data_IF_600927251383
#
_entry.id   IF_600927251383
#
_cell.length_a   1.000
_cell.length_b   1.000
_cell.length_c   1.000
_cell.angle_alpha   90.00
_cell.angle_beta   90.00
_cell.angle_gamma   90.00
#
_symmetry.space_group_name_H-M   'P 1'
#
loop_
_entity.id
_entity.type
_entity.pdbx_description
1 polymer ?
#
# COMPACT_ATOMS: atom_id res chain seq x y z
N UNK A 1 43.99 -4.45 27.23
CA UNK A 1 42.96 -5.08 27.44
C UNK A 1 41.69 -4.19 27.22
N UNK A 2 42.02 -3.10 27.90
CA UNK A 2 40.32 -2.64 27.83
C UNK A 2 40.35 -1.91 26.58
N UNK A 3 40.86 -1.51 26.22
CA UNK A 3 41.12 -0.99 24.26
C UNK A 3 40.19 -1.76 23.62
N UNK A 4 40.72 -2.69 23.83
CA UNK A 4 40.26 -4.52 22.61
C UNK A 4 38.63 -4.91 23.37
N UNK A 5 38.47 -5.06 24.54
CA UNK A 5 37.37 -5.09 24.86
C UNK A 5 36.19 -4.21 24.36
N UNK A 6 36.50 -2.95 24.33
CA UNK A 6 35.94 -1.53 24.20
C UNK A 6 35.62 -1.95 22.43
N UNK A 7 36.81 -2.44 21.98
CA UNK A 7 36.46 -2.46 20.33
C UNK A 7 35.30 -3.64 20.06
N UNK A 8 35.30 -4.85 20.69
CA UNK A 8 34.50 -5.67 20.72
C UNK A 8 32.95 -5.62 21.30
N UNK A 9 33.30 -4.35 22.17
CA UNK A 9 31.88 -4.21 22.34
C UNK A 9 31.02 -3.65 21.58
N UNK A 10 31.87 -2.58 20.69
CA UNK A 10 31.29 -1.81 20.03
C UNK A 10 30.89 -2.39 18.28
N UNK A 11 31.81 -3.70 18.18
CA UNK A 11 31.49 -4.62 16.79
C UNK A 11 29.92 -4.88 17.32
N UNK A 12 29.60 -6.02 18.58
CA UNK A 12 28.25 -6.13 19.25
C UNK A 12 26.73 -5.59 18.85
N UNK A 13 27.12 -4.23 19.22
CA UNK A 13 26.18 -2.59 18.92
C UNK A 13 25.46 -2.59 17.38
N UNK A 14 26.42 -3.52 16.68
CA UNK A 14 26.24 -2.71 15.36
C UNK A 14 25.08 -4.10 14.54
N UNK A 15 25.16 -4.75 15.17
CA UNK A 15 24.64 -6.46 14.82
C UNK A 15 22.98 -6.50 15.05
N UNK A 16 22.41 -5.36 15.73
CA UNK A 16 21.04 -5.23 15.78
C UNK A 16 20.17 -4.48 15.18
N UNK A 17 20.64 -3.65 13.96
CA UNK A 17 19.86 -2.78 13.03
C UNK A 17 19.68 -3.29 11.78
N UNK A 18 19.43 -4.73 11.89
CA UNK A 18 19.07 -5.17 10.67
C UNK A 18 17.98 -5.87 10.23
N UNK A 19 16.60 -5.76 11.50
CA UNK A 19 15.66 -6.19 11.06
C UNK A 19 14.74 -4.82 10.03
N UNK A 20 14.85 -5.37 8.96
CA UNK A 20 13.98 -4.66 7.88
C UNK A 20 12.71 -4.52 8.16
N UNK A 21 11.95 -3.53 8.84
CA UNK A 21 10.73 -3.39 8.79
C UNK A 21 9.94 -3.93 7.49
N UNK A 22 9.37 -4.93 8.18
CA UNK A 22 8.42 -5.72 7.07
C UNK A 22 7.46 -4.80 6.50
N UNK A 23 7.17 -5.00 5.59
CA UNK A 23 6.15 -3.93 4.90
C UNK A 23 5.16 -4.16 6.06
N UNK A 24 3.66 -3.94 6.11
CA UNK A 24 2.32 -3.81 6.48
C UNK A 24 1.80 -5.08 5.90
N UNK A 25 1.90 -5.03 4.36
CA UNK A 25 1.83 -6.08 3.38
C UNK A 25 2.20 -7.19 3.63
N UNK A 26 3.46 -7.52 4.00
CA UNK A 26 4.38 -9.05 3.64
C UNK A 26 4.02 -9.28 5.28
N UNK A 27 3.59 -8.57 6.32
CA UNK A 27 3.42 -9.02 7.27
C UNK A 27 2.06 -10.23 7.74
N UNK A 28 1.08 -9.33 6.36
CA UNK A 28 -0.60 -10.09 6.52
C UNK A 28 -0.55 -10.75 5.13
N UNK A 29 -0.36 -11.01 4.26
CA UNK A 29 -0.12 -11.42 3.03
C UNK A 29 -0.18 -13.10 3.35
N UNK A 30 0.43 -13.56 4.11
CA UNK A 30 0.29 -14.94 4.29
C UNK A 30 -0.50 -15.47 5.67
N UNK A 31 -0.82 -14.93 6.34
CA UNK A 31 -1.79 -14.79 7.49
C UNK A 31 -3.26 -15.41 7.13
N UNK A 32 -3.90 -16.50 7.98
CA UNK A 32 -4.82 -17.68 7.79
C UNK A 32 -5.83 -16.10 7.62
N UNK A 33 -7.41 -16.42 6.85
CA UNK A 33 -8.22 -15.89 6.43
C UNK A 33 -7.95 -14.07 6.36
N UNK A 34 -6.83 -13.55 5.53
CA UNK A 34 -6.54 -12.60 4.71
C UNK A 34 -6.12 -13.35 3.54
N UNK A 35 -6.98 -12.52 2.02
CA UNK A 35 -7.13 -13.13 0.99
C UNK A 35 -6.11 -11.86 0.51
N UNK A 36 -4.63 -12.14 -0.14
CA UNK A 36 -3.55 -11.42 -0.39
C UNK A 36 -3.51 -11.43 -1.89
N UNK A 37 -3.32 -10.56 -2.55
CA UNK A 37 -2.84 -10.33 -4.18
C UNK A 37 -2.02 -9.07 -4.54
N UNK A 38 -0.46 -9.84 -5.22
CA UNK A 38 0.81 -9.13 -5.07
C UNK A 38 0.99 -9.14 -6.49
N UNK A 39 0.88 -7.75 -7.37
CA UNK A 39 0.92 -7.71 -9.09
C UNK A 39 2.20 -6.90 -9.06
N UNK A 40 3.34 -7.99 -9.73
CA UNK A 40 4.54 -7.13 -9.68
C UNK A 40 4.64 -6.13 -11.07
N UNK A 41 5.67 -5.21 -11.13
CA UNK A 41 6.32 -4.60 -12.24
C UNK A 41 6.10 -5.28 -13.33
N UNK A 42 6.38 -6.18 -13.20
CA UNK A 42 6.79 -7.11 -14.49
C UNK A 42 5.42 -7.86 -15.30
N UNK A 43 4.45 -8.30 -14.24
CA UNK A 43 2.99 -8.29 -14.77
C UNK A 43 2.14 -7.09 -15.43
N UNK A 44 2.89 -5.77 -14.58
CA UNK A 44 1.77 -4.78 -15.09
C UNK A 44 2.79 -4.14 -16.50
N UNK A 45 4.09 -4.68 -17.42
CA UNK A 45 4.65 -4.38 -18.08
C UNK A 45 3.94 -4.75 -19.38
N UNK A 46 3.40 -6.25 -19.09
CA UNK A 46 2.99 -7.08 -19.81
C UNK A 46 1.47 -6.31 -20.28
N UNK A 47 1.01 -5.13 -19.65
CA UNK A 47 -0.22 -3.98 -20.68
C UNK A 47 0.40 -3.70 -21.95
N UNK A 48 -0.51 -3.70 -23.03
CA UNK A 48 -0.09 -2.99 -23.70
C UNK A 48 -0.27 -1.20 -23.47
N UNK A 49 1.14 -0.91 -24.09
CA UNK A 49 0.80 0.91 -24.14
C UNK A 49 0.19 1.63 -25.31
N UNK A 50 -0.83 2.15 -24.66
CA UNK A 50 -1.88 3.21 -25.75
C UNK A 50 -2.84 2.21 -26.18
N UNK A 51 -3.25 1.35 -25.83
CA UNK A 51 -4.76 0.43 -26.42
C UNK A 51 -5.93 0.28 -25.58
N UNK A 52 -5.56 0.29 -24.35
CA UNK A 52 -6.07 0.08 -23.06
C UNK A 52 -6.64 1.60 -22.34
N UNK A 53 -8.33 2.25 -23.15
CA UNK A 53 -8.76 3.21 -22.64
C UNK A 53 -10.06 2.67 -21.91
N UNK A 54 -10.26 3.13 -20.69
CA UNK A 54 -11.20 2.93 -19.71
C UNK A 54 -12.14 3.90 -19.53
N UNK A 55 -12.76 4.38 -19.84
CA UNK A 55 -13.61 5.71 -19.32
C UNK A 55 -12.97 6.80 -19.64
N UNK A 56 -11.84 6.96 -20.73
CA UNK A 56 -11.18 7.91 -20.99
C UNK A 56 -9.43 8.09 -20.93
N UNK A 57 -9.54 7.34 -19.55
CA UNK A 57 -7.90 6.70 -19.13
C UNK A 57 -7.16 5.76 -19.25
N UNK A 58 -5.99 6.47 -19.87
CA UNK A 58 -4.93 5.32 -21.01
C UNK A 58 -4.57 4.53 -19.33
N UNK A 59 -5.10 3.02 -19.19
CA UNK A 59 -4.74 2.33 -18.42
C UNK A 59 -3.26 1.88 -18.85
N UNK A 60 -2.91 1.26 -19.72
CA UNK A 60 -1.48 0.46 -20.38
C UNK A 60 -0.58 1.73 -20.06
N UNK A 61 -0.64 2.73 -19.94
CA UNK A 61 0.24 4.16 -19.93
C UNK A 61 0.57 4.09 -18.20
N UNK A 62 -0.16 3.96 -17.85
CA UNK A 62 -0.46 4.15 -16.10
C UNK A 62 -0.03 3.14 -15.69
N UNK A 63 -0.11 1.58 -15.87
CA UNK A 63 0.63 0.45 -15.67
C UNK A 63 1.87 0.24 -16.19
N UNK A 64 2.57 1.12 -17.07
CA UNK A 64 3.83 0.87 -17.30
C UNK A 64 4.82 1.73 -16.32
N UNK A 65 3.75 2.54 -15.00
CA UNK A 65 4.74 3.64 -14.37
C UNK A 65 4.56 2.90 -12.71
N UNK A 66 3.62 1.97 -12.37
CA UNK A 66 3.27 1.29 -11.84
C UNK A 66 4.26 0.49 -11.62
N UNK A 67 5.37 0.43 -10.04
CA UNK A 67 6.13 -0.65 -9.37
C UNK A 67 5.62 -1.69 -8.83
N UNK A 68 4.43 -1.80 -8.69
CA UNK A 68 3.73 -2.84 -7.83
C UNK A 68 2.18 -2.15 -7.22
N UNK A 69 1.28 -3.26 -6.94
CA UNK A 69 -0.19 -3.28 -6.45
C UNK A 69 -0.53 -4.19 -5.86
N UNK A 70 -0.75 -4.34 -4.23
CA UNK A 70 -0.79 -5.13 -3.41
C UNK A 70 -2.38 -4.71 -2.66
N UNK A 71 -3.03 -5.83 -2.79
CA UNK A 71 -4.21 -6.22 -2.00
C UNK A 71 -4.56 -6.84 -0.67
N UNK A 72 -4.97 -6.38 0.07
CA UNK A 72 -5.64 -7.60 1.21
C UNK A 72 -6.76 -7.24 1.50
N UNK A 73 -7.93 -8.26 1.87
CA UNK A 73 -8.95 -8.43 1.99
C UNK A 73 -9.29 -9.72 3.24
N UNK A 74 -10.44 -9.20 4.07
CA UNK A 74 -10.52 -10.25 5.19
C UNK A 74 -12.12 -9.80 4.96
N UNK A 75 -13.00 -11.26 5.43
CA UNK A 75 -13.84 -10.97 5.64
C UNK A 75 -14.20 -12.00 7.27
N UNK A 76 -13.77 -12.63 7.61
CA UNK A 76 -13.49 -12.68 9.32
C UNK A 76 -13.49 -11.43 10.14
N UNK A 77 -14.61 -11.61 11.04
CA UNK A 77 -14.41 -10.17 11.77
C UNK A 77 -13.46 -10.11 12.96
N UNK A 78 -12.70 -11.19 13.69
CA UNK A 78 -11.33 -10.65 14.35
C UNK A 78 -10.59 -10.46 13.54
N UNK A 79 -10.57 -10.44 12.38
CA UNK A 79 -9.33 -10.29 11.25
C UNK A 79 -9.82 -9.10 10.78
N UNK A 80 -11.10 -8.70 10.13
CA UNK A 80 -10.91 -7.08 9.76
C UNK A 80 -10.74 -6.43 11.19
N UNK A 81 -11.33 -6.44 12.26
CA UNK A 81 -10.67 -5.98 13.68
C UNK A 81 -9.23 -5.69 13.60
N UNK A 82 -8.16 -6.46 13.37
CA UNK A 82 -7.26 -6.65 13.34
C UNK A 82 -6.51 -5.67 12.38
N UNK A 83 -6.87 -5.58 10.94
CA UNK A 83 -6.52 -4.95 10.07
C UNK A 83 -6.91 -3.29 10.12
N UNK A 84 -8.20 -3.25 10.60
CA UNK A 84 -8.82 -2.22 10.55
C UNK A 84 -7.89 -1.02 12.09
N UNK A 85 -7.37 -2.07 13.06
CA UNK A 85 -6.57 -1.41 14.27
C UNK A 85 -4.99 -1.30 13.45
N UNK A 86 -4.57 -2.10 12.65
CA UNK A 86 -2.99 -1.49 12.45
C UNK A 86 -3.11 -0.21 11.27
N UNK A 87 -4.10 -0.87 10.45
CA UNK A 87 -3.93 0.51 9.21
C UNK A 87 -4.44 2.24 9.86
N UNK A 88 -4.76 1.81 11.20
CA UNK A 88 -4.76 3.38 12.43
C UNK A 88 -3.20 3.96 12.32
N UNK A 89 -2.41 3.29 11.83
CA UNK A 89 -0.86 3.66 11.22
C UNK A 89 -0.96 4.62 9.82
N UNK A 90 -1.93 4.43 9.26
CA UNK A 90 -1.62 5.01 8.02
C UNK A 90 -2.69 6.23 8.07
N UNK A 91 -1.79 7.45 8.64
CA UNK A 91 -2.02 8.60 9.28
C UNK A 91 -1.23 9.63 9.11
N UNK A 92 -1.87 11.26 9.05
CA UNK A 92 -0.40 12.36 9.22
C UNK A 92 0.57 12.32 9.56
N UNK A 93 0.90 11.89 11.19
CA UNK A 93 1.55 11.67 11.52
C UNK A 93 2.88 10.41 10.81
N UNK A 94 2.77 9.74 9.94
CA UNK A 94 3.24 8.41 9.41
C UNK A 94 3.45 9.14 7.77
N UNK A 95 3.32 10.48 7.82
CA UNK A 95 3.74 11.12 6.24
C UNK A 95 2.45 10.62 4.94
N UNK A 96 1.38 10.05 5.82
CA UNK A 96 0.11 9.91 4.84
C UNK A 96 -0.83 11.18 4.73
N UNK A 97 -1.27 11.55 3.80
CA UNK A 97 -2.02 12.51 3.78
C UNK A 97 -3.55 11.73 2.87
N UNK A 98 -4.34 12.77 3.83
CA UNK A 98 -5.93 11.59 3.50
C UNK A 98 -6.63 12.59 1.93
N UNK A 99 -6.89 12.28 0.80
CA UNK A 99 -7.24 12.97 -0.23
C UNK A 99 -8.41 12.71 -0.25
N UNK A 100 -9.52 11.75 0.14
CA UNK A 100 -10.58 11.21 -0.13
C UNK A 100 -11.33 10.55 0.98
N UNK A 101 -12.19 10.73 1.96
CA UNK A 101 -13.37 10.06 2.25
C UNK A 101 -14.83 10.33 2.29
N UNK A 102 -15.24 8.83 1.77
CA UNK A 102 -16.57 8.73 1.02
C UNK A 102 -17.07 7.65 2.25
N UNK A 103 -18.40 8.26 2.83
CA UNK A 103 -19.33 7.52 3.50
C UNK A 103 -20.50 7.27 3.26
N UNK A 104 -21.19 6.00 2.88
CA UNK A 104 -22.38 6.17 2.65
C UNK A 104 -22.79 4.23 3.10
N UNK A 105 -24.16 4.69 3.40
CA UNK A 105 -25.08 3.37 3.80
C UNK A 105 -24.13 1.84 5.04
N UNK A 106 -23.61 2.94 6.10
CA UNK A 106 -22.36 2.31 6.73
C UNK A 106 -21.21 1.79 6.36
N UNK A 107 -20.74 1.55 5.15
CA UNK A 107 -19.30 1.72 4.14
C UNK A 107 -18.54 3.04 4.55
N UNK A 108 -16.87 2.60 4.47
CA UNK A 108 -16.41 3.71 4.79
C UNK A 108 -15.00 3.49 3.50
N UNK A 109 -15.44 4.30 2.45
CA UNK A 109 -13.81 4.06 2.06
C UNK A 109 -13.46 5.75 1.93
N UNK A 110 -11.85 5.40 2.03
CA UNK A 110 -10.75 6.35 2.31
C UNK A 110 -9.46 6.25 1.99
N UNK A 111 -8.92 7.49 1.00
CA UNK A 111 -8.01 7.21 -0.06
C UNK A 111 -6.59 7.87 0.68
N UNK A 112 -5.47 7.58 1.08
CA UNK A 112 -4.59 8.16 1.20
C UNK A 112 -3.05 8.22 0.30
N UNK A 113 -2.48 9.28 0.32
CA UNK A 113 -1.46 9.41 -0.61
C UNK A 113 0.15 9.88 0.49
N UNK A 114 1.02 9.25 -0.16
CA UNK A 114 2.06 9.43 0.44
C UNK A 114 3.14 9.33 -0.15
N UNK A 115 4.02 10.79 -0.11
CA UNK A 115 5.43 10.55 -0.89
C UNK A 115 6.55 9.82 -0.43
N UNK A 116 6.83 9.04 -1.86
CA UNK A 116 8.04 8.13 -1.16
C UNK A 116 9.00 8.49 -1.82
N UNK A 117 10.14 7.71 -1.82
CA UNK A 117 11.93 8.12 -2.25
C UNK A 117 11.73 7.91 -4.22
N UNK A 118 12.60 8.86 -4.23
CA UNK A 118 12.99 8.54 -5.62
C UNK A 118 11.49 8.90 -6.88
N UNK A 119 10.88 9.94 -6.26
CA UNK A 119 9.54 10.36 -6.91
C UNK A 119 8.42 9.56 -7.36
N UNK A 120 8.70 8.42 -6.33
CA UNK A 120 7.25 7.06 -6.60
C UNK A 120 6.35 7.69 -5.62
N UNK A 121 5.17 7.27 -5.47
CA UNK A 121 4.09 7.77 -4.73
C UNK A 121 3.64 6.30 -4.22
N UNK A 122 2.44 6.67 -3.38
CA UNK A 122 2.05 5.04 -2.86
C UNK A 122 0.53 5.95 -2.61
N UNK A 123 -0.44 5.11 -3.07
CA UNK A 123 -1.87 5.37 -2.77
C UNK A 123 -2.37 4.11 -2.09
N UNK A 124 -3.03 4.58 -0.75
CA UNK A 124 -3.62 3.63 0.02
C UNK A 124 -4.97 3.53 -0.37
N UNK A 125 -5.68 2.58 -0.71
CA UNK A 125 -7.56 2.85 -0.84
C UNK A 125 -7.89 1.65 0.44
N UNK A 126 -8.49 2.10 1.27
CA UNK A 126 -9.27 1.66 2.49
C UNK A 126 -10.60 1.80 2.33
N UNK A 127 -11.05 0.24 1.87
CA UNK A 127 -12.91 -0.07 1.50
C UNK A 127 -13.16 -0.86 3.16
N UNK A 128 -13.85 -0.36 4.08
CA UNK A 128 -14.28 -0.66 5.18
C UNK A 128 -15.56 -0.77 5.37
N UNK A 129 -16.29 -2.19 5.30
CA UNK A 129 -17.43 -2.69 4.60
C UNK A 129 -17.67 -3.81 6.28
N UNK A 130 -19.16 -3.44 6.61
CA UNK A 130 -19.61 -4.41 7.90
C UNK A 130 -18.73 -5.53 7.66
N UNK A 131 -19.19 -6.31 6.65
CA UNK A 131 -18.47 -7.70 6.70
C UNK A 131 -17.23 -8.22 5.85
N UNK A 132 -16.44 -7.34 5.32
CA UNK A 132 -15.31 -7.03 4.77
C UNK A 132 -14.56 -5.96 5.04
N UNK A 133 -13.18 -6.06 5.32
CA UNK A 133 -12.36 -5.07 4.82
C UNK A 133 -11.19 -5.37 4.03
N UNK A 134 -11.25 -4.51 2.92
CA UNK A 134 -10.27 -4.07 1.72
C UNK A 134 -9.24 -2.90 2.12
N UNK A 135 -7.51 -3.75 2.03
CA UNK A 135 -6.79 -2.43 1.60
C UNK A 135 -6.04 -2.68 0.55
N UNK A 136 -5.71 -1.62 -0.39
CA UNK A 136 -5.28 -1.85 -1.63
C UNK A 136 -3.95 -0.54 -1.46
N UNK A 137 -2.61 -0.90 -1.95
CA UNK A 137 -1.55 -0.02 -2.02
C UNK A 137 -1.13 -0.01 -3.41
N UNK A 138 -1.27 1.00 -3.85
CA UNK A 138 -0.71 0.96 -5.43
C UNK A 138 0.84 2.03 -5.20
N UNK A 139 1.79 1.94 -5.84
CA UNK A 139 2.57 2.47 -5.73
C UNK A 139 3.72 1.93 -7.13
N UNK A 140 3.99 3.84 -7.61
CA UNK A 140 4.42 4.42 -8.95
C UNK A 140 4.78 5.64 -8.91
N UNK A 141 5.23 5.84 -10.41
CA UNK A 141 4.90 7.50 -10.86
C UNK A 141 4.10 7.89 -11.40
N UNK A 142 3.19 8.05 -10.33
CA UNK A 142 1.31 8.82 -10.71
C UNK A 142 1.11 9.91 -10.15
N UNK A 143 0.67 10.66 -11.02
CA UNK A 143 -0.13 12.01 -11.07
C UNK A 143 -1.52 11.65 -9.75
N UNK A 144 -1.57 12.87 -8.81
CA UNK A 144 -2.99 12.98 -8.69
C UNK A 144 -4.46 12.81 -9.09
N UNK A 145 -4.23 13.41 -11.11
CA UNK A 145 -5.05 13.76 -11.80
C UNK A 145 -5.13 12.41 -12.08
N UNK A 146 -4.32 11.35 -12.55
CA UNK A 146 -4.38 10.13 -12.81
C UNK A 146 -5.21 9.27 -11.75
N UNK A 147 -5.39 9.02 -10.33
CA UNK A 147 -5.52 8.62 -9.34
C UNK A 147 -7.40 9.04 -9.35
N UNK A 148 -7.34 10.58 -10.33
CA UNK A 148 -8.91 11.12 -9.89
C UNK A 148 -9.92 10.13 -10.99
N UNK A 149 -8.87 10.31 -12.31
CA UNK A 149 -9.29 9.79 -13.57
C UNK A 149 -9.72 8.43 -13.16
N UNK A 150 -9.34 7.49 -12.45
CA UNK A 150 -9.56 5.79 -12.01
C UNK A 150 -10.70 5.56 -11.18
N UNK A 151 -10.62 6.89 -10.79
CA UNK A 151 -12.24 6.74 -9.17
C UNK A 151 -13.28 7.31 -10.12
N UNK A 152 -13.42 8.02 -10.72
CA UNK A 152 -14.24 8.86 -11.17
C UNK A 152 -15.01 7.59 -12.45
N UNK A 153 -14.76 6.73 -12.27
CA UNK A 153 -14.89 5.85 -13.76
C UNK A 153 -16.03 4.70 -13.33
N UNK A 154 -16.83 5.33 -12.34
CA UNK A 154 -18.13 4.65 -11.56
C UNK A 154 -19.30 5.90 -12.04
N UNK A 155 -19.71 5.95 -13.10
CA UNK A 155 -21.19 6.42 -13.37
C UNK A 155 -21.55 5.64 -14.63
#
# INVERSE_FOLDING_TARGET
>A
MIRIFIITLLMTLCSICSYGQQSFFDKYAEMEGVTSVYITKSMLSLFPKGQTNVNGVNIGNIASRLDNIQILSADEQPIIDKLRKETSGINTRNGYEELMRVREDGEKTTIYFKDGKKDKKEFVLLVDEKDEFTIISIVGDLTLQEIQGIINTED
#
